data_IF_412180104649
#
_entry.id   IF_412180104649
#
_cell.length_a   1.000
_cell.length_b   1.000
_cell.length_c   1.000
_cell.angle_alpha   90.00
_cell.angle_beta   90.00
_cell.angle_gamma   90.00
#
_symmetry.space_group_name_H-M   'P 1'
#
loop_
_entity.id
_entity.type
_entity.pdbx_description
1 polymer ?
#
# COMPACT_ATOMS: atom_id res chain seq x y z
N UNK A 1 22.73 18.12 -11.05
CA UNK A 1 22.39 16.54 -10.69
C UNK A 1 21.43 16.56 -9.52
N UNK A 2 20.41 16.22 -9.68
CA UNK A 2 19.74 15.72 -8.66
C UNK A 2 20.30 14.49 -8.03
N UNK A 3 20.01 13.98 -6.75
CA UNK A 3 20.73 12.87 -6.00
C UNK A 3 19.37 12.81 -5.20
N UNK A 4 19.05 11.53 -5.51
CA UNK A 4 17.72 10.67 -5.14
C UNK A 4 18.14 9.17 -4.66
N UNK A 5 17.60 9.10 -3.29
CA UNK A 5 17.53 7.59 -2.81
C UNK A 5 16.17 7.59 -2.96
N UNK A 6 16.35 5.91 -3.40
CA UNK A 6 14.77 5.17 -3.02
C UNK A 6 15.20 4.13 -1.78
N UNK A 7 14.60 4.24 -0.76
CA UNK A 7 14.23 3.63 0.36
C UNK A 7 14.09 2.42 0.08
N UNK A 8 14.24 1.23 0.38
CA UNK A 8 14.04 -0.21 0.56
C UNK A 8 14.65 -1.25 1.67
N UNK A 9 14.37 -2.04 1.94
CA UNK A 9 15.03 -3.12 2.73
C UNK A 9 15.74 -4.03 2.25
N UNK A 10 17.03 -4.44 3.08
CA UNK A 10 17.49 -6.21 2.97
C UNK A 10 16.55 -6.94 3.26
N UNK A 11 16.40 -8.00 1.81
CA UNK A 11 15.19 -9.39 1.77
C UNK A 11 16.67 -10.00 2.66
N UNK A 12 17.99 -9.68 2.39
CA UNK A 12 18.30 -11.00 2.95
C UNK A 12 18.78 -12.22 1.87
N UNK A 13 18.62 -13.33 1.95
CA UNK A 13 18.08 -14.20 1.24
C UNK A 13 16.90 -14.78 1.09
N UNK A 14 16.09 -13.69 1.05
CA UNK A 14 14.18 -14.24 0.29
C UNK A 14 14.29 -13.29 -0.58
N UNK A 15 13.18 -14.23 -1.45
CA UNK A 15 13.05 -14.20 -2.70
C UNK A 15 12.15 -13.24 -2.65
N UNK A 16 11.93 -11.96 -2.06
CA UNK A 16 11.52 -10.97 -2.29
C UNK A 16 12.04 -9.76 -2.73
N UNK A 17 11.79 -9.72 -4.03
CA UNK A 17 12.12 -8.30 -5.11
C UNK A 17 11.21 -8.07 -5.72
N UNK A 18 11.54 -6.56 -5.15
CA UNK A 18 10.64 -5.33 -5.87
C UNK A 18 11.45 -5.10 -7.23
N UNK A 19 10.17 -5.67 -8.17
CA UNK A 19 10.50 -5.58 -9.48
C UNK A 19 11.03 -4.08 -10.23
N UNK A 20 9.80 -2.98 -9.61
CA UNK A 20 9.87 -1.84 -10.16
C UNK A 20 11.43 -0.85 -9.78
N UNK A 21 12.09 -1.50 -8.47
CA UNK A 21 13.42 -0.51 -8.12
C UNK A 21 14.37 -0.90 -8.64
N UNK A 22 14.53 -2.11 -9.58
CA UNK A 22 16.05 -2.12 -10.39
C UNK A 22 15.86 -1.08 -11.46
N UNK A 23 14.28 -1.42 -12.38
CA UNK A 23 14.01 -0.54 -13.16
C UNK A 23 13.99 1.03 -13.16
N UNK A 24 13.86 1.26 -12.06
CA UNK A 24 13.17 2.94 -11.72
C UNK A 24 14.94 3.70 -11.26
N UNK A 25 15.67 3.06 -10.67
CA UNK A 25 16.74 3.34 -10.68
C UNK A 25 17.55 3.54 -11.43
N UNK A 26 17.88 2.12 -12.56
CA UNK A 26 18.66 2.77 -14.00
C UNK A 26 17.80 3.71 -14.99
N UNK A 27 16.69 3.88 -14.79
CA UNK A 27 15.82 5.19 -15.25
C UNK A 27 16.43 5.99 -15.03
N UNK A 28 16.09 6.39 -13.72
CA UNK A 28 16.60 7.91 -12.85
C UNK A 28 18.35 8.08 -13.23
N UNK A 29 18.73 7.13 -13.44
CA UNK A 29 20.48 7.38 -13.89
C UNK A 29 20.81 7.85 -15.03
N UNK A 30 20.15 7.28 -16.31
CA UNK A 30 19.91 7.41 -17.66
C UNK A 30 19.51 8.73 -17.46
N UNK A 31 18.38 9.08 -17.16
CA UNK A 31 17.94 10.60 -16.79
C UNK A 31 18.77 11.36 -16.47
N UNK A 32 19.73 11.26 -15.87
CA UNK A 32 20.87 11.96 -15.57
C UNK A 32 21.17 12.92 -14.31
N UNK A 33 20.40 11.57 -12.88
CA UNK A 33 20.44 11.82 -11.66
C UNK A 33 21.25 10.81 -10.86
N UNK A 34 21.81 11.37 -10.03
CA UNK A 34 22.84 10.07 -9.31
C UNK A 34 21.57 10.02 -8.20
N UNK A 35 21.21 8.66 -8.39
CA UNK A 35 20.63 7.96 -8.04
C UNK A 35 21.25 6.50 -7.11
N UNK A 36 20.73 6.28 -5.76
CA UNK A 36 20.83 4.89 -4.87
C UNK A 36 20.10 3.96 -4.50
N UNK A 37 19.60 2.99 -4.15
CA UNK A 37 18.15 2.58 -3.43
C UNK A 37 19.64 1.53 -2.40
N UNK A 38 18.78 2.26 -1.26
CA UNK A 38 19.41 2.06 0.28
C UNK A 38 18.81 1.49 1.16
N UNK A 39 18.66 0.54 1.71
CA UNK A 39 17.68 0.10 3.00
C UNK A 39 17.51 1.25 4.24
N UNK A 40 16.35 1.21 4.38
CA UNK A 40 15.98 2.44 5.52
C UNK A 40 16.00 2.40 6.46
N UNK A 41 17.09 1.57 7.19
CA UNK A 41 17.70 1.63 8.72
C UNK A 41 18.98 0.95 7.95
N UNK A 42 19.39 1.30 7.00
CA UNK A 42 21.12 1.66 7.20
C UNK A 42 21.60 2.67 8.08
N UNK A 43 22.29 2.90 8.89
CA UNK A 43 22.98 3.78 9.51
C UNK A 43 24.15 4.17 9.09
N UNK A 44 24.52 3.62 8.27
CA UNK A 44 25.21 4.24 7.42
C UNK A 44 25.07 5.38 6.06
N UNK A 45 23.78 5.08 6.16
CA UNK A 45 23.10 6.45 4.99
C UNK A 45 22.77 7.67 5.46
N UNK A 46 23.67 8.47 5.05
CA UNK A 46 23.29 10.31 5.48
C UNK A 46 22.23 10.37 4.52
N UNK A 47 20.97 10.56 4.76
CA UNK A 47 19.75 10.59 4.42
C UNK A 47 19.80 12.15 3.99
N UNK A 48 20.37 13.11 4.28
CA UNK A 48 20.47 14.54 4.90
C UNK A 48 21.15 14.81 3.36
N UNK A 49 21.98 14.55 2.75
CA UNK A 49 22.50 14.34 1.55
C UNK A 49 22.04 14.34 -0.04
N UNK A 50 21.07 14.04 0.06
CA UNK A 50 19.98 13.89 -0.99
C UNK A 50 18.79 15.18 -1.27
N UNK A 51 18.78 15.47 -2.52
CA UNK A 51 17.85 16.43 -2.85
C UNK A 51 16.13 15.34 -2.50
N UNK A 52 16.01 14.09 -3.05
CA UNK A 52 14.75 13.58 -2.52
C UNK A 52 14.91 12.25 -2.02
N UNK A 53 14.37 11.88 -1.11
CA UNK A 53 14.29 10.15 -0.80
C UNK A 53 12.43 9.57 -1.18
N UNK A 54 12.59 8.69 -2.05
CA UNK A 54 11.70 8.25 -2.53
C UNK A 54 11.27 6.86 -1.26
N UNK A 55 10.01 7.12 -0.58
CA UNK A 55 10.00 5.42 0.11
C UNK A 55 9.40 4.86 -1.35
N UNK A 56 10.26 3.54 -1.64
CA UNK A 56 10.09 2.28 -2.09
C UNK A 56 9.65 1.24 -1.36
N UNK A 57 10.36 -0.34 -1.81
CA UNK A 57 9.91 -1.48 -1.01
C UNK A 57 10.18 -1.26 0.39
N UNK A 58 10.24 -0.76 1.15
CA UNK A 58 10.12 -0.64 2.94
C UNK A 58 9.78 -1.92 3.16
N UNK A 59 8.93 -2.68 2.73
CA UNK A 59 7.63 -3.69 3.42
C UNK A 59 8.34 -3.83 4.80
N UNK A 60 9.41 -4.53 5.21
CA UNK A 60 9.69 -5.24 6.65
C UNK A 60 9.09 -3.60 7.70
N UNK A 61 8.84 -2.87 7.26
CA UNK A 61 8.38 -1.45 8.51
C UNK A 61 7.03 -1.97 8.80
N UNK A 62 5.96 -2.99 8.21
CA UNK A 62 4.81 -3.54 8.81
C UNK A 62 4.91 -4.59 10.16
N UNK A 63 6.73 -4.74 10.22
CA UNK A 63 6.78 -5.59 11.47
C UNK A 63 7.93 -4.94 12.24
N UNK A 64 8.11 -3.35 12.00
CA UNK A 64 8.78 -2.45 13.13
C UNK A 64 7.86 -0.95 12.78
N UNK A 65 6.98 -1.10 12.48
CA UNK A 65 5.90 -0.05 12.18
C UNK A 65 6.70 1.90 12.78
N UNK A 66 6.90 1.70 14.31
CA UNK A 66 7.02 2.91 15.40
C UNK A 66 8.80 3.04 14.96
N UNK A 67 9.27 2.13 14.47
CA UNK A 67 10.83 2.39 14.14
C UNK A 67 10.60 3.05 12.98
N UNK A 68 10.22 2.29 11.89
CA UNK A 68 9.82 2.93 10.16
C UNK A 68 9.39 4.42 10.35
N UNK A 69 7.97 4.94 11.29
CA UNK A 69 7.73 6.27 11.35
C UNK A 69 9.15 7.27 12.07
N UNK A 70 9.83 6.70 12.66
CA UNK A 70 10.89 7.42 13.58
C UNK A 70 11.87 7.44 12.63
N UNK A 71 11.80 7.06 11.71
CA UNK A 71 13.25 7.08 10.33
C UNK A 71 12.35 7.83 9.82
N UNK A 72 11.39 7.79 9.09
CA UNK A 72 10.59 8.83 8.54
C UNK A 72 10.43 9.91 9.24
N UNK A 73 10.51 10.62 10.18
CA UNK A 73 10.59 11.66 11.21
C UNK A 73 11.45 12.69 10.94
N UNK A 74 13.04 11.55 10.84
CA UNK A 74 14.67 12.36 11.35
C UNK A 74 14.63 12.08 9.89
N UNK A 75 14.46 11.80 8.89
CA UNK A 75 14.62 11.62 7.18
C UNK A 75 13.90 13.13 6.55
N UNK A 76 12.53 13.24 6.99
CA UNK A 76 11.75 14.06 6.69
C UNK A 76 12.20 16.07 6.95
N UNK A 77 13.24 16.01 8.57
CA UNK A 77 13.93 17.16 9.20
C UNK A 77 15.65 17.03 8.08
N UNK A 78 15.99 16.29 7.51
CA UNK A 78 17.33 16.21 6.92
C UNK A 78 17.39 16.67 5.44
N UNK A 79 16.35 16.35 5.20
CA UNK A 79 15.93 16.05 3.54
C UNK A 79 13.96 16.37 3.59
N UNK A 80 14.00 15.99 2.03
CA UNK A 80 12.45 16.14 1.36
C UNK A 80 12.46 14.76 1.04
N UNK A 81 11.38 13.73 1.85
CA UNK A 81 10.38 13.12 1.37
C UNK A 81 9.05 12.88 0.28
N UNK A 82 9.58 11.99 -0.60
CA UNK A 82 8.34 12.09 -1.59
C UNK A 82 6.85 12.42 -1.68
N UNK A 83 6.47 11.87 -0.74
CA UNK A 83 5.06 11.76 0.28
C UNK A 83 5.34 12.58 1.51
N UNK A 84 4.74 13.68 1.50
CA UNK A 84 5.21 13.95 3.02
C UNK A 84 4.81 13.58 4.44
N UNK A 85 5.74 13.50 5.27
CA UNK A 85 6.06 12.69 6.74
C UNK A 85 4.32 12.60 7.73
N UNK A 86 3.65 13.41 7.33
CA UNK A 86 2.09 13.24 8.02
C UNK A 86 1.66 12.28 7.33
N UNK A 87 1.47 12.29 5.82
CA UNK A 87 0.53 11.11 5.44
C UNK A 87 1.54 9.84 5.10
N UNK A 88 2.78 9.85 5.37
CA UNK A 88 3.73 8.52 5.54
C UNK A 88 2.42 8.25 6.58
N UNK A 89 3.14 9.12 8.18
CA UNK A 89 2.64 8.73 9.53
C UNK A 89 1.43 7.93 9.41
N UNK A 90 0.05 8.71 8.70
CA UNK A 90 -0.97 8.39 8.69
C UNK A 90 -1.50 7.16 7.70
N UNK A 91 -0.63 6.59 6.60
CA UNK A 91 -0.81 5.64 6.07
C UNK A 91 -0.54 4.23 6.39
N UNK A 92 0.68 4.60 7.73
CA UNK A 92 1.42 2.74 7.72
C UNK A 92 0.26 2.11 8.77
N UNK A 93 -0.74 2.78 8.91
CA UNK A 93 -2.28 2.21 9.80
C UNK A 93 -3.36 2.11 8.97
N UNK A 94 -3.81 1.24 8.44
CA UNK A 94 -4.68 1.09 7.76
C UNK A 94 -6.40 1.40 8.53
N UNK A 95 -6.81 2.03 9.83
CA UNK A 95 -7.61 2.50 10.21
C UNK A 95 -7.70 4.02 9.56
N UNK A 96 -6.65 4.24 8.33
CA UNK A 96 -6.73 5.37 7.21
C UNK A 96 -8.72 5.05 6.59
N UNK A 97 -8.69 3.96 6.58
CA UNK A 97 -9.97 3.38 5.97
C UNK A 97 -11.10 4.13 6.44
N UNK A 98 -11.19 3.82 7.75
CA UNK A 98 -12.19 4.40 8.53
C UNK A 98 -12.07 5.92 8.29
N UNK A 99 -10.89 6.77 8.20
CA UNK A 99 -10.90 7.99 8.06
C UNK A 99 -11.76 8.35 6.83
N UNK A 100 -11.30 7.67 5.71
CA UNK A 100 -11.61 7.84 4.28
C UNK A 100 -13.48 7.98 4.21
N UNK A 101 -13.69 6.70 5.03
CA UNK A 101 -15.32 6.35 5.28
C UNK A 101 -15.99 7.48 6.02
N UNK A 102 -15.43 8.34 6.82
CA UNK A 102 -15.78 9.75 7.54
C UNK A 102 -15.67 10.57 6.53
N UNK A 103 -14.96 10.74 5.55
CA UNK A 103 -15.11 11.58 4.59
C UNK A 103 -16.06 11.24 3.25
N UNK A 104 -16.59 10.65 3.75
CA UNK A 104 -17.89 10.24 2.53
C UNK A 104 -16.60 9.29 1.21
N UNK A 105 -15.93 8.91 1.13
CA UNK A 105 -15.38 8.05 0.32
C UNK A 105 -16.02 6.27 0.31
N UNK A 106 -16.68 5.92 -0.77
CA UNK A 106 -17.34 4.81 -0.59
C UNK A 106 -15.65 3.80 -0.49
N UNK A 107 -15.97 3.08 0.56
CA UNK A 107 -15.16 2.23 1.33
C UNK A 107 -15.35 0.53 1.64
N UNK A 108 -14.56 -0.49 1.33
CA UNK A 108 -15.38 -1.67 1.97
C UNK A 108 -15.66 -1.35 3.44
N UNK A 109 -16.93 -1.96 3.84
CA UNK A 109 -17.32 -1.95 5.40
C UNK A 109 -16.27 -2.43 6.51
N UNK A 110 -15.36 -1.63 7.12
CA UNK A 110 -14.58 -1.98 8.12
C UNK A 110 -14.98 -2.03 9.44
N UNK A 111 -15.07 -2.88 10.66
CA UNK A 111 -14.92 -2.36 11.46
C UNK A 111 -13.48 -3.07 12.49
N UNK A 112 -12.83 -2.83 13.26
CA UNK A 112 -11.74 -2.49 14.42
C UNK A 112 -11.98 -3.38 15.49
N UNK A 113 -10.74 -4.10 15.78
CA UNK A 113 -10.94 -5.21 17.23
C UNK A 113 -9.31 -4.91 17.40
N UNK A 114 -9.20 -4.13 18.46
CA UNK A 114 -7.76 -3.97 19.23
C UNK A 114 -7.84 -4.65 20.24
N UNK A 115 -6.29 -4.90 20.86
CA UNK A 115 -6.31 -6.32 22.04
C UNK A 115 -7.25 -5.77 23.40
N UNK A 116 -7.82 -6.61 23.62
CA UNK A 116 -9.20 -6.69 24.60
C UNK A 116 -10.44 -6.39 24.30
N UNK A 117 -10.58 -5.84 22.71
CA UNK A 117 -11.76 -5.77 22.44
C UNK A 117 -12.85 -7.39 22.14
N UNK A 118 -14.16 -7.38 22.88
CA UNK A 118 -14.37 -8.84 22.52
C UNK A 118 -14.42 -8.97 21.01
N UNK A 119 -14.42 -10.81 21.17
CA UNK A 119 -14.27 -11.26 19.49
C UNK A 119 -15.86 -11.29 18.54
N UNK A 120 -16.33 -9.73 18.65
CA UNK A 120 -17.52 -9.81 18.32
C UNK A 120 -17.24 -9.83 16.28
N UNK A 121 -17.11 -11.06 15.89
CA UNK A 121 -17.09 -11.61 14.11
C UNK A 121 -18.18 -11.72 13.99
N UNK A 122 -18.31 -11.92 12.29
CA UNK A 122 -19.32 -11.79 11.91
C UNK A 122 -20.41 -13.69 11.88
N UNK A 123 -21.38 -13.98 11.84
CA UNK A 123 -21.91 -14.80 11.86
C UNK A 123 -23.26 -15.46 10.64
N UNK A 124 -23.41 -14.31 9.94
CA UNK A 124 -24.24 -14.17 8.96
C UNK A 124 -23.72 -14.22 7.23
N UNK A 125 -22.21 -13.97 7.39
CA UNK A 125 -21.63 -13.75 6.25
C UNK A 125 -20.30 -13.70 6.36
N UNK A 126 -19.26 -14.41 4.79
CA UNK A 126 -17.87 -14.33 4.92
C UNK A 126 -17.60 -12.76 5.31
N UNK A 127 -16.18 -13.06 5.72
CA UNK A 127 -15.25 -11.82 6.10
C UNK A 127 -13.87 -12.49 5.70
N UNK A 128 -13.41 -10.96 6.15
CA UNK A 128 -11.79 -11.03 6.50
C UNK A 128 -11.26 -10.63 7.38
N UNK A 129 -10.21 -11.27 7.81
CA UNK A 129 -9.61 -10.76 9.52
C UNK A 129 -8.24 -10.55 8.84
N UNK A 130 -7.92 -9.54 8.86
CA UNK A 130 -6.15 -8.91 8.59
C UNK A 130 -5.75 -8.01 9.46
N UNK A 131 -4.49 -7.81 9.73
CA UNK A 131 -4.00 -6.34 11.06
C UNK A 131 -4.47 -5.19 10.20
N UNK A 132 -4.39 -4.58 10.85
CA UNK A 132 -3.96 -2.62 10.21
C UNK A 132 -2.73 -1.98 9.95
N UNK A 133 -1.13 -2.60 10.51
CA UNK A 133 -0.15 -2.76 10.07
C UNK A 133 -0.22 -4.19 9.49
N UNK A 134 0.14 -4.09 7.73
CA UNK A 134 0.60 -5.07 7.16
C UNK A 134 0.91 -4.93 6.13
N UNK A 135 1.96 -5.85 5.54
CA UNK A 135 2.03 -5.61 4.12
C UNK A 135 1.86 -7.39 3.23
N UNK A 136 1.65 -7.81 2.08
CA UNK A 136 1.88 -8.70 1.34
C UNK A 136 0.75 -9.85 1.82
N UNK A 137 -0.02 -9.50 2.25
CA UNK A 137 -1.44 -10.69 3.13
C UNK A 137 -0.98 -11.37 4.06
N UNK A 138 0.34 -10.57 5.29
CA UNK A 138 0.08 -10.94 6.55
C UNK A 138 -1.54 -10.68 7.34
N UNK A 139 -1.06 -12.62 8.11
CA UNK A 139 -1.86 -12.79 8.73
C UNK A 139 -3.80 -12.28 8.05
N UNK A 140 -3.97 -12.22 6.59
CA UNK A 140 -5.09 -12.12 6.10
C UNK A 140 -5.42 -13.63 5.63
N UNK A 141 -6.53 -13.20 6.46
CA UNK A 141 -7.36 -15.07 5.62
C UNK A 141 -9.07 -14.71 5.33
N UNK A 142 -9.87 -15.19 5.06
CA UNK A 142 -11.02 -15.19 4.55
C UNK A 142 -11.69 -16.43 5.39
N UNK A 143 -12.99 -16.01 5.94
CA UNK A 143 -13.40 -17.18 6.68
C UNK A 143 -15.07 -16.55 6.07
N UNK A 144 -15.71 -18.12 6.64
CA UNK A 144 -17.18 -18.55 6.63
C UNK A 144 -17.61 -18.32 8.07
N UNK A 145 -19.03 -18.23 8.44
CA UNK A 145 -19.67 -18.55 9.79
C UNK A 145 -19.22 -19.29 10.62
N UNK A 146 -19.14 -20.78 10.31
CA UNK A 146 -18.64 -22.05 10.23
C UNK A 146 -17.04 -21.77 10.80
N UNK A 147 -16.22 -21.33 10.28
CA UNK A 147 -15.31 -21.29 10.65
C UNK A 147 -14.42 -20.05 12.21
N UNK A 148 -16.07 -19.71 12.35
CA UNK A 148 -15.44 -18.63 13.75
C UNK A 148 -14.61 -19.11 14.94
N UNK A 149 -14.41 -20.39 15.01
CA UNK A 149 -13.57 -20.54 15.99
C UNK A 149 -12.00 -20.28 15.13
N UNK A 150 -12.14 -20.29 14.31
CA UNK A 150 -10.43 -20.41 13.89
C UNK A 150 -10.03 -18.95 13.64
N UNK A 151 -11.54 -18.04 13.03
CA UNK A 151 -11.15 -16.31 13.28
C UNK A 151 -10.80 -16.08 14.18
N UNK A 152 -11.63 -16.63 15.74
CA UNK A 152 -11.55 -16.20 17.20
C UNK A 152 -9.75 -16.67 17.21
N UNK A 153 -9.09 -17.44 17.03
CA UNK A 153 -7.85 -17.85 17.72
C UNK A 153 -6.61 -17.66 16.45
N UNK A 154 -7.19 -16.50 15.66
CA UNK A 154 -6.14 -15.53 14.38
C UNK A 154 -6.48 -14.58 15.37
N UNK A 155 -7.20 -14.43 15.65
CA UNK A 155 -7.50 -12.62 16.23
C UNK A 155 -6.85 -12.98 17.92
N UNK A 156 -7.03 -13.91 18.46
CA UNK A 156 -5.90 -13.86 19.64
C UNK A 156 -4.78 -13.74 19.20
N UNK A 157 -4.11 -14.49 18.51
CA UNK A 157 -2.77 -14.49 18.10
C UNK A 157 -2.71 -13.16 17.76
N UNK A 158 -2.98 -12.16 16.66
CA UNK A 158 -2.96 -10.88 16.56
C UNK A 158 -3.12 -10.27 17.41
N UNK A 159 -3.99 -10.49 18.34
CA UNK A 159 -4.04 -9.38 19.73
C UNK A 159 -2.72 -9.49 20.66
N UNK A 160 -2.59 -10.77 20.85
CA UNK A 160 -0.82 -11.35 21.57
C UNK A 160 0.42 -10.57 20.90
N UNK A 161 0.35 -10.61 20.14
CA UNK A 161 1.15 -9.87 19.02
C UNK A 161 0.97 -8.01 19.75
N UNK A 162 -0.13 -7.58 19.80
CA UNK A 162 -0.61 -6.12 20.31
C UNK A 162 -1.20 -5.35 18.99
N UNK A 163 -1.28 -6.17 17.61
CA UNK A 163 -2.05 -5.98 16.68
C UNK A 163 -3.43 -5.50 16.50
N UNK A 164 -3.91 -4.55 16.53
CA UNK A 164 -5.70 -3.84 16.09
C UNK A 164 -5.82 -4.89 14.68
N UNK A 165 -7.18 -5.40 14.71
CA UNK A 165 -7.16 -6.40 13.68
C UNK A 165 -8.80 -5.00 12.67
N UNK A 166 -8.69 -5.81 11.72
CA UNK A 166 -9.75 -5.16 10.79
C UNK A 166 -10.02 -6.00 9.99
N UNK A 167 -11.96 -5.84 10.80
CA UNK A 167 -12.62 -7.02 9.74
C UNK A 167 -13.29 -6.17 8.82
N UNK A 168 -13.85 -6.67 7.85
CA UNK A 168 -14.46 -6.00 6.72
C UNK A 168 -14.91 -7.55 6.02
N UNK A 169 -16.06 -7.45 5.60
CA UNK A 169 -17.07 -8.08 4.88
C UNK A 169 -16.08 -8.96 3.39
N UNK A 170 -16.35 -9.68 2.87
CA UNK A 170 -15.61 -10.55 1.89
C UNK A 170 -17.17 -9.93 0.52
N UNK A 171 -16.23 -9.36 -0.18
CA UNK A 171 -16.81 -8.94 -1.50
C UNK A 171 -16.56 -9.75 -2.49
N UNK A 172 -17.44 -10.65 -2.61
CA UNK A 172 -17.34 -12.06 -3.88
C UNK A 172 -17.41 -11.67 -5.27
N UNK A 173 -17.49 -10.59 -5.89
CA UNK A 173 -17.43 -9.71 -6.75
C UNK A 173 -15.75 -9.88 -6.98
N UNK A 174 -14.62 -9.73 -6.29
CA UNK A 174 -13.25 -9.44 -6.26
C UNK A 174 -13.35 -10.64 -7.06
N UNK A 175 -13.64 -12.02 -6.28
CA UNK A 175 -13.52 -13.10 -7.64
C UNK A 175 -13.82 -13.54 -8.97
N UNK A 176 -14.46 -12.20 -9.16
CA UNK A 176 -15.06 -12.44 -10.48
C UNK A 176 -14.50 -10.99 -11.03
N UNK A 177 -14.02 -10.06 -11.17
CA UNK A 177 -14.21 -8.59 -11.47
C UNK A 177 -12.33 -8.96 -10.84
N UNK A 178 -11.80 -9.51 -9.99
CA UNK A 178 -10.63 -8.70 -9.37
C UNK A 178 -10.41 -7.66 -8.62
N UNK A 179 -9.51 -7.33 -8.00
CA UNK A 179 -9.51 -5.70 -7.56
C UNK A 179 -8.39 -5.12 -8.63
N UNK A 180 -8.81 -3.79 -9.02
CA UNK A 180 -7.97 -2.77 -9.71
C UNK A 180 -7.17 -1.88 -8.89
N UNK A 181 -5.96 -1.93 -9.43
CA UNK A 181 -5.22 -0.98 -8.83
C UNK A 181 -4.61 -0.21 -9.92
N UNK A 182 -5.35 1.33 -9.21
CA UNK A 182 -5.04 2.57 -10.11
C UNK A 182 -4.26 3.18 -9.57
N UNK A 183 -2.67 3.55 -10.59
CA UNK A 183 -1.71 4.30 -9.77
C UNK A 183 -1.73 5.67 -10.18
N UNK A 184 -0.99 6.84 -9.88
CA UNK A 184 -1.50 7.73 -9.33
C UNK A 184 0.52 8.56 -9.15
N UNK A 185 0.81 9.37 -10.20
CA UNK A 185 1.90 10.18 -10.01
C UNK A 185 2.26 11.46 -10.39
N UNK A 186 2.61 12.03 -9.34
CA UNK A 186 3.08 13.21 -9.27
C UNK A 186 0.91 14.31 -9.73
N UNK A 187 0.04 13.73 -8.87
CA UNK A 187 -1.33 14.12 -9.12
C UNK A 187 -1.89 13.51 -9.90
N UNK A 188 -1.22 12.37 -11.18
CA UNK A 188 -2.05 12.36 -12.22
C UNK A 188 -2.04 11.34 -12.72
N UNK A 189 -3.42 10.56 -13.27
CA UNK A 189 -3.27 9.23 -13.47
C UNK A 189 -2.46 8.64 -14.31
N UNK A 190 -1.63 7.80 -13.61
CA UNK A 190 -0.69 6.96 -14.78
C UNK A 190 -0.97 5.85 -15.71
N UNK A 191 -1.40 5.03 -14.71
CA UNK A 191 -2.00 3.69 -15.52
C UNK A 191 -2.90 2.85 -14.50
N UNK A 192 -3.07 1.39 -14.83
CA UNK A 192 -4.16 1.04 -13.51
C UNK A 192 -4.13 -0.87 -14.03
N UNK A 193 -4.13 -1.29 -12.95
CA UNK A 193 -3.82 -2.79 -13.31
C UNK A 193 -4.92 -3.92 -12.48
N UNK A 194 -5.05 -4.41 -12.95
CA UNK A 194 -6.28 -5.73 -12.47
C UNK A 194 -5.65 -6.91 -11.64
N UNK A 195 -5.85 -7.43 -10.93
CA UNK A 195 -5.42 -8.20 -10.22
C UNK A 195 -6.23 -9.19 -9.58
N UNK A 196 -5.81 -10.78 -9.15
CA UNK A 196 -6.85 -11.47 -9.03
C UNK A 196 -6.93 -11.48 -7.48
N UNK A 197 -8.43 -12.10 -6.67
CA UNK A 197 -7.98 -12.65 -4.94
C UNK A 197 -7.07 -13.19 -4.30
N UNK A 198 -6.19 -12.82 -3.45
CA UNK A 198 -4.97 -13.23 -3.02
C UNK A 198 -6.13 -14.24 -1.86
N UNK A 199 -7.08 -13.99 -1.40
CA UNK A 199 -7.46 -14.71 -0.55
C UNK A 199 -8.58 -15.80 -1.28
N UNK A 200 -8.24 -16.98 -1.40
CA UNK A 200 -9.07 -18.20 -1.83
C UNK A 200 -9.67 -19.04 -0.37
N UNK A 201 -10.86 -19.53 -0.31
CA UNK A 201 -11.53 -20.11 0.52
C UNK A 201 -10.39 -21.38 1.04
N UNK A 202 -10.16 -21.13 2.35
CA UNK A 202 -10.19 -21.92 3.28
C UNK A 202 -8.29 -21.57 2.96
N UNK A 203 -7.50 -20.83 2.42
CA UNK A 203 -6.35 -20.04 2.80
C UNK A 203 -6.22 -19.75 4.39
N UNK A 204 -5.07 -20.12 4.58
CA UNK A 204 -4.91 -20.40 6.44
C UNK A 204 -3.87 -18.85 6.58
N UNK A 205 -4.04 -18.30 7.39
CA UNK A 205 -3.79 -16.71 7.73
C UNK A 205 -1.90 -16.68 7.79
N UNK A 206 -1.72 -17.94 8.02
CA UNK A 206 -0.14 -18.16 8.07
C UNK A 206 0.62 -18.88 6.77
N UNK A 207 0.04 -19.26 5.95
CA UNK A 207 0.39 -19.30 4.71
C UNK A 207 0.94 -18.68 4.19
N UNK A 208 2.19 -19.32 3.14
CA UNK A 208 2.54 -18.32 2.16
C UNK A 208 1.75 -18.17 0.90
N UNK A 209 1.37 -16.78 0.83
CA UNK A 209 0.56 -15.97 -0.29
C UNK A 209 0.95 -15.40 -1.58
N UNK A 210 0.70 -15.78 -2.56
CA UNK A 210 1.42 -14.90 -4.07
C UNK A 210 0.96 -13.48 -3.79
N UNK A 211 1.69 -12.93 -3.77
CA UNK A 211 0.74 -11.42 -3.62
C UNK A 211 1.11 -11.02 -5.43
N UNK A 212 -0.75 -10.30 -5.53
CA UNK A 212 -0.79 -9.83 -6.76
C UNK A 212 -0.85 -11.20 -7.81
N UNK A 213 -1.67 -11.79 -7.22
CA UNK A 213 -1.91 -12.85 -8.37
C UNK A 213 -2.88 -12.53 -9.90
N UNK A 214 -2.29 -13.39 -10.70
CA UNK A 214 -2.93 -13.09 -12.26
C UNK A 214 -3.03 -11.71 -12.89
N UNK A 215 -1.87 -10.60 -12.36
CA UNK A 215 -1.72 -9.65 -12.46
C UNK A 215 -1.42 -8.89 -14.06
N UNK A 216 -2.23 -8.28 -14.44
CA UNK A 216 -2.77 -7.82 -15.84
C UNK A 216 -3.26 -6.70 -15.89
N UNK A 217 -2.85 -5.71 -17.28
CA UNK A 217 -3.10 -4.19 -17.70
C UNK A 217 -4.65 -4.22 -17.11
N UNK A 218 -4.88 -3.14 -17.03
CA UNK A 218 -6.47 -2.49 -16.50
C UNK A 218 -6.73 -0.84 -17.38
N UNK A 219 -7.85 -1.05 -18.08
CA UNK A 219 -8.04 0.18 -18.40
C UNK A 219 -8.71 0.73 -17.27
N UNK A 220 -8.79 1.96 -16.67
CA UNK A 220 -9.51 2.51 -15.20
C UNK A 220 -11.30 2.78 -16.07
N UNK A 221 -12.11 2.82 -15.39
CA UNK A 221 -13.49 3.67 -15.67
C UNK A 221 -13.76 5.13 -15.73
N UNK A 222 -14.30 5.29 -15.72
CA UNK A 222 -15.03 6.57 -15.12
C UNK A 222 -15.13 6.64 -13.63
N UNK A 223 -15.93 5.46 -13.26
CA UNK A 223 -16.63 5.31 -11.97
C UNK A 223 -15.58 5.05 -11.00
N UNK A 224 -13.93 4.28 -11.53
CA UNK A 224 -13.15 3.71 -10.65
C UNK A 224 -12.05 5.05 -10.60
N UNK A 225 -11.80 5.81 -11.40
CA UNK A 225 -11.25 7.02 -11.36
C UNK A 225 -11.99 8.10 -10.79
N UNK A 226 -13.12 8.37 -10.66
CA UNK A 226 -14.09 8.79 -9.52
C UNK A 226 -13.68 8.57 -8.29
N UNK A 227 -13.80 7.71 -7.83
CA UNK A 227 -14.01 6.94 -6.46
C UNK A 227 -12.19 7.25 -5.73
N UNK A 228 -11.46 7.23 -6.68
CA UNK A 228 -9.95 6.54 -6.54
C UNK A 228 -9.63 8.46 -6.36
N UNK A 229 -10.11 9.40 -7.33
CA UNK A 229 -9.72 11.07 -6.81
C UNK A 229 -10.54 11.31 -5.66
N UNK A 230 -11.86 10.86 -5.14
CA UNK A 230 -12.72 11.14 -4.03
C UNK A 230 -11.39 10.36 -2.77
N UNK A 231 -11.01 9.56 -2.87
CA UNK A 231 -10.28 9.01 -1.93
C UNK A 231 -8.48 9.74 -1.79
N UNK A 232 -8.22 9.94 -3.44
CA UNK A 232 -7.16 11.10 -2.65
C UNK A 232 -7.35 12.35 -2.27
N UNK A 233 -8.43 12.98 -2.59
CA UNK A 233 -8.85 14.54 -1.84
C UNK A 233 -9.09 14.76 -0.21
N UNK A 234 -9.39 13.20 -0.04
CA UNK A 234 -9.69 12.83 1.39
C UNK A 234 -9.17 12.63 2.25
N UNK A 235 -7.27 12.37 1.63
CA UNK A 235 -6.02 12.42 2.53
C UNK A 235 -5.87 13.47 3.32
N UNK A 236 -5.38 13.74 4.65
CA UNK A 236 -5.26 14.82 5.30
C UNK A 236 -4.26 15.20 5.14
N UNK A 237 -3.67 17.10 5.41
CA UNK A 237 -2.57 17.56 4.80
C UNK A 237 -1.59 16.99 4.02
N UNK A 238 -1.84 17.00 2.67
CA UNK A 238 -1.54 16.59 1.12
C UNK A 238 -1.53 17.74 -0.15
N UNK A 239 -0.95 18.68 0.11
CA UNK A 239 -0.96 19.52 -0.34
C UNK A 239 -0.35 19.16 -1.94
N UNK A 240 0.72 18.05 -2.08
CA UNK A 240 0.78 17.25 -3.22
C UNK A 240 1.35 15.54 -3.29
N UNK A 241 0.79 15.07 -3.13
CA UNK A 241 1.53 13.46 -3.62
C UNK A 241 1.93 13.48 -4.42
N UNK A 242 3.53 12.91 -4.47
CA UNK A 242 4.26 12.58 -5.65
C UNK A 242 3.75 10.94 -6.27
N UNK A 243 3.01 10.13 -5.03
CA UNK A 243 2.68 8.67 -6.07
C UNK A 243 1.85 8.11 -4.97
N UNK A 244 0.32 7.56 -5.41
CA UNK A 244 -0.57 7.13 -4.74
C UNK A 244 -1.03 5.84 -5.59
N UNK A 245 -1.12 4.85 -4.88
CA UNK A 245 -2.10 3.52 -5.23
C UNK A 245 -3.05 3.56 -4.95
N UNK A 246 -4.49 3.63 -5.60
CA UNK A 246 -5.79 3.37 -5.15
C UNK A 246 -6.06 1.74 -5.13
N UNK A 247 -6.67 1.51 -4.76
CA UNK A 247 -7.05 -0.61 -4.68
C UNK A 247 -8.43 -0.38 -5.06
N UNK A 248 -8.90 -0.81 -5.33
CA UNK A 248 -10.44 -0.49 -5.58
C UNK A 248 -11.27 -1.92 -5.84
N UNK A 249 -12.28 -2.62 -5.54
CA UNK A 249 -13.27 -3.64 -5.67
C UNK A 249 -14.32 -3.39 -5.81
N UNK A 250 -15.17 -4.10 -6.18
CA UNK A 250 -16.63 -3.97 -6.69
C UNK A 250 -17.93 -4.35 -5.56
N UNK A 251 -18.53 -3.16 -4.94
CA UNK A 251 -18.92 -3.07 -3.63
C UNK A 251 -20.59 -4.27 -4.45
N UNK A 252 -21.34 -5.00 -3.53
CA UNK A 252 -22.94 -5.70 -3.68
C UNK A 252 -23.53 -5.30 -4.59
N UNK A 253 -23.59 -3.34 -4.84
CA UNK A 253 -24.48 -3.00 -5.89
C UNK A 253 -23.64 -2.99 -7.28
N UNK A 254 -22.13 -3.42 -7.16
CA UNK A 254 -21.41 -3.29 -8.13
C UNK A 254 -20.87 -2.10 -8.81
N UNK A 255 -20.66 -1.50 -7.69
CA UNK A 255 -19.98 0.17 -7.61
C UNK A 255 -18.73 0.00 -7.19
N UNK A 256 -17.24 0.58 -7.65
CA UNK A 256 -16.51 0.72 -6.98
C UNK A 256 -16.69 1.56 -5.49
N UNK A 257 -15.63 0.51 -4.99
CA UNK A 257 -15.48 0.96 -3.47
C UNK A 257 -13.38 0.82 -3.26
N UNK A 258 -13.32 1.35 -2.40
CA UNK A 258 -11.62 1.63 -2.25
C UNK A 258 -11.29 0.53 -0.76
N UNK A 259 -10.33 -0.70 -1.18
CA UNK A 259 -9.99 -1.65 -0.32
C UNK A 259 -8.81 -1.08 0.73
N UNK A 260 -7.83 -0.28 -0.18
CA UNK A 260 -7.12 0.02 0.18
C UNK A 260 -6.22 1.27 -0.59
N UNK A 261 -5.35 1.99 0.10
CA UNK A 261 -4.94 3.34 -0.42
C UNK A 261 -3.38 2.74 0.36
N UNK A 262 -2.33 2.92 -0.89
CA UNK A 262 -1.27 2.63 -0.80
C UNK A 262 -0.33 3.76 -0.91
N UNK A 263 0.04 5.04 -0.43
CA UNK A 263 0.73 5.90 0.37
C UNK A 263 2.35 5.97 0.54
N UNK A 264 2.75 4.79 1.19
CA UNK A 264 4.18 4.67 1.82
C UNK A 264 4.82 3.88 0.71
N UNK A 265 4.53 2.84 0.48
CA UNK A 265 5.71 2.11 -0.71
C UNK A 265 5.15 1.19 -1.89
N UNK A 266 4.27 1.94 -2.63
CA UNK A 266 2.91 0.91 -3.18
C UNK A 266 3.96 0.36 -4.49
N UNK A 267 3.77 -1.06 -4.57
CA UNK A 267 4.30 -2.04 -6.15
C UNK A 267 3.29 -0.62 -6.85
N UNK A 268 4.99 -0.40 -7.91
CA UNK A 268 4.25 0.71 -9.22
C UNK A 268 3.86 -0.51 -10.63
N UNK A 269 3.96 -1.52 -10.75
CA UNK A 269 3.92 -2.49 -11.57
C UNK A 269 4.34 -1.78 -12.84
N UNK A 270 4.97 -1.40 -13.14
CA UNK A 270 6.26 -0.66 -14.09
C UNK A 270 6.68 -1.83 -15.14
N UNK A 271 6.55 -3.13 -14.54
CA UNK A 271 7.54 -4.07 -15.97
C UNK A 271 6.22 -4.13 -16.91
N UNK A 272 4.70 -4.40 -16.27
CA UNK A 272 3.71 -4.80 -16.88
C UNK A 272 2.92 -3.26 -17.68
N UNK A 273 3.37 -2.23 -17.42
CA UNK A 273 3.15 -1.04 -18.51
C UNK A 273 3.86 -0.20 -19.59
N UNK A 274 3.45 0.04 -20.60
CA UNK A 274 4.19 0.88 -21.52
C UNK A 274 5.27 1.86 -20.80
N UNK A 275 6.18 2.09 -21.56
CA UNK A 275 7.74 2.85 -21.53
C UNK A 275 6.90 4.26 -20.98
N UNK A 276 5.91 4.62 -21.74
CA UNK A 276 5.31 6.19 -21.81
C UNK A 276 5.46 5.96 -19.54
N UNK A 277 4.77 5.04 -18.93
CA UNK A 277 4.51 5.15 -17.54
C UNK A 277 5.58 5.10 -16.93
N UNK A 278 6.60 4.56 -17.68
CA UNK A 278 8.05 4.73 -16.73
C UNK A 278 8.71 6.22 -16.42
N UNK A 279 8.53 6.77 -17.88
CA UNK A 279 9.27 7.82 -18.60
C UNK A 279 8.05 8.97 -17.53
N UNK A 280 6.60 9.02 -17.68
CA UNK A 280 5.68 10.19 -16.50
C UNK A 280 6.54 10.00 -14.71
N UNK A 281 6.86 8.75 -14.53
CA UNK A 281 7.03 8.22 -13.21
C UNK A 281 8.53 9.18 -12.84
N UNK A 282 9.62 8.99 -14.27
CA UNK A 282 10.55 9.09 -13.79
C UNK A 282 10.92 11.15 -14.03
N UNK A 283 10.06 11.82 -15.10
CA UNK A 283 9.81 13.32 -15.44
C UNK A 283 9.36 13.64 -14.24
N UNK A 284 8.70 13.45 -13.25
CA UNK A 284 7.73 13.33 -11.86
C UNK A 284 8.80 13.42 -10.98
N UNK A 285 9.17 12.26 -10.51
CA UNK A 285 10.31 12.27 -9.80
C UNK A 285 11.76 13.36 -9.71
N UNK A 286 11.95 13.28 -10.83
CA UNK A 286 13.55 14.70 -11.11
C UNK A 286 12.13 16.00 -10.98
N UNK A 287 11.40 16.39 -11.44
CA UNK A 287 10.53 17.34 -11.05
C UNK A 287 10.09 17.98 -9.71
N UNK A 288 10.50 16.46 -8.98
CA UNK A 288 10.27 16.68 -7.16
C UNK A 288 11.54 17.06 -6.47
N UNK A 289 12.29 16.27 -7.07
CA UNK A 289 13.99 16.58 -6.97
C UNK A 289 14.56 18.18 -7.15
N UNK A 290 14.06 18.80 -8.27
CA UNK A 290 14.46 19.86 -8.60
C UNK A 290 13.70 21.54 -8.12
N UNK A 291 12.48 20.83 -7.34
CA UNK A 291 11.37 22.08 -6.74
C UNK A 291 12.12 22.47 -5.30
N UNK A 292 13.45 22.57 -5.02
CA UNK A 292 13.89 22.79 -3.65
C UNK A 292 13.41 24.35 -3.45
#
# INVERSE_FOLDING_TARGET
MPRIALATYDPGSKPSKDRDLPVLVEALRAAGAETVAAPWDDAGTDWGSYDLVLIRSTWDYSWRPAEFVAWAERTAKATRLANPVQVVRWNTDKRYVGDLAAAGVPVVPTRYLAPGDPADLPDDHEYVVKPTSGAGARFAARYTPDQHETAVRQLERMHAEGLTAMVQPYLTNVDVSGERALLFFGGRFVHASRKGAVLARGTAYDDDKVSHPDLEPWTATEAELAVAERALAAVPDSPELLYARVDLVDGPDGEPCVMELELVEPNLFLDLHPESSLTAVVEAVLGAAASR
#
